data_IF_803010165564
#
_entry.id   IF_803010165564
#
_cell.length_a   1.000
_cell.length_b   1.000
_cell.length_c   1.000
_cell.angle_alpha   90.00
_cell.angle_beta   90.00
_cell.angle_gamma   90.00
#
_symmetry.space_group_name_H-M   'P 1'
#
loop_
_entity.id
_entity.type
_entity.pdbx_description
1 polymer ?
#
# COMPACT_ATOMS: atom_id res chain seq x y z
N UNK A 1 -20.15 -53.99 40.80
CA UNK A 1 -18.39 -54.92 41.29
C UNK A 1 -17.95 -55.66 40.45
N UNK A 2 -16.32 -55.19 40.13
CA UNK A 2 -15.09 -55.73 39.78
C UNK A 2 -13.88 -54.17 39.47
N UNK A 3 -13.46 -54.66 40.72
CA UNK A 3 -12.24 -53.84 41.11
C UNK A 3 -10.75 -54.22 39.99
N UNK A 4 -10.25 -53.61 39.62
CA UNK A 4 -9.08 -53.39 39.16
C UNK A 4 -7.98 -52.36 39.54
N UNK A 5 -7.62 -52.38 40.35
CA UNK A 5 -6.43 -51.42 40.94
C UNK A 5 -5.19 -52.17 40.45
N UNK A 6 -4.25 -51.30 39.72
CA UNK A 6 -2.84 -50.98 40.36
C UNK A 6 -2.03 -50.11 39.23
N UNK A 7 -1.13 -49.30 40.87
CA UNK A 7 0.06 -48.17 39.88
C UNK A 7 1.32 -48.55 39.84
N UNK A 8 2.04 -47.71 39.07
CA UNK A 8 3.15 -47.59 39.08
C UNK A 8 3.88 -46.02 38.85
N UNK A 9 4.07 -45.66 39.42
CA UNK A 9 5.21 -44.48 38.90
C UNK A 9 6.57 -44.64 38.65
N UNK A 10 7.14 -43.70 39.32
CA UNK A 10 7.88 -42.60 37.86
C UNK A 10 9.64 -42.85 38.05
N UNK A 11 10.63 -42.76 36.80
CA UNK A 11 11.64 -42.41 36.94
C UNK A 11 11.83 -41.26 35.95
N UNK A 12 12.30 -40.43 36.88
CA UNK A 12 13.23 -39.57 36.11
C UNK A 12 14.61 -39.69 35.77
N UNK A 13 15.06 -39.59 34.88
CA UNK A 13 16.33 -39.51 33.82
C UNK A 13 17.24 -37.81 34.30
N UNK A 14 18.01 -38.03 35.05
CA UNK A 14 18.54 -36.81 34.73
C UNK A 14 19.96 -37.07 34.27
N UNK A 15 20.32 -36.37 33.27
CA UNK A 15 21.78 -36.28 32.08
C UNK A 15 22.66 -35.40 33.23
N UNK A 16 23.18 -35.91 33.71
CA UNK A 16 24.90 -35.28 34.06
C UNK A 16 25.16 -34.61 33.08
N UNK A 17 26.25 -33.12 33.57
CA UNK A 17 26.68 -32.03 33.01
C UNK A 17 27.73 -32.68 32.03
N UNK A 18 27.78 -31.56 31.03
CA UNK A 18 29.82 -31.38 30.03
C UNK A 18 29.64 -30.16 30.26
N UNK A 19 30.48 -29.93 30.66
CA UNK A 19 32.01 -28.36 30.24
C UNK A 19 31.42 -27.46 29.98
N UNK A 20 31.43 -26.43 30.51
CA UNK A 20 32.07 -25.25 29.79
C UNK A 20 33.47 -25.17 29.74
N UNK A 21 33.37 -24.60 28.08
CA UNK A 21 34.64 -24.23 27.55
C UNK A 21 35.17 -22.58 27.94
N UNK A 22 35.91 -22.36 28.61
CA UNK A 22 35.91 -21.08 29.23
C UNK A 22 37.14 -20.54 28.21
N UNK A 23 36.78 -20.02 26.94
CA UNK A 23 37.27 -19.29 26.29
C UNK A 23 38.23 -17.69 27.38
N UNK A 24 39.43 -18.00 27.41
CA UNK A 24 40.07 -16.92 27.96
C UNK A 24 39.97 -15.56 27.41
N UNK A 25 40.09 -14.60 27.93
CA UNK A 25 39.89 -13.25 27.25
C UNK A 25 41.25 -12.72 27.32
N UNK A 26 41.59 -12.40 25.83
CA UNK A 26 42.40 -11.03 25.54
C UNK A 26 41.85 -9.72 25.39
N UNK A 27 42.74 -8.34 26.37
CA UNK A 27 42.08 -7.08 26.42
C UNK A 27 42.98 -6.54 25.69
N UNK A 28 42.09 -6.34 24.50
CA UNK A 28 42.93 -5.39 23.87
C UNK A 28 42.35 -3.84 24.04
N UNK A 29 43.22 -2.81 24.91
CA UNK A 29 42.54 -1.57 24.86
C UNK A 29 42.19 -0.89 23.96
N UNK A 30 41.22 0.08 24.16
CA UNK A 30 40.13 0.73 23.36
C UNK A 30 41.52 2.45 22.86
N UNK A 31 41.06 2.99 21.88
CA UNK A 31 41.67 4.02 21.27
C UNK A 31 41.00 5.07 21.85
N UNK A 32 41.00 6.36 22.90
CA UNK A 32 40.19 7.26 22.86
C UNK A 32 39.19 8.02 22.55
N UNK A 33 38.35 8.04 23.07
CA UNK A 33 37.22 9.03 22.23
C UNK A 33 37.66 11.05 22.48
N UNK A 34 37.36 11.72 21.41
CA UNK A 34 38.17 12.69 21.10
C UNK A 34 36.89 13.65 21.71
N UNK A 35 36.30 14.37 22.67
CA UNK A 35 34.73 14.99 22.74
C UNK A 35 34.94 16.18 22.46
N UNK A 36 33.98 17.02 21.71
CA UNK A 36 34.04 17.97 20.90
C UNK A 36 34.13 18.85 21.50
N UNK A 37 35.43 20.17 20.82
CA UNK A 37 35.09 21.71 20.71
C UNK A 37 34.54 22.19 19.25
N UNK A 38 33.69 23.25 19.72
CA UNK A 38 33.04 23.87 18.83
C UNK A 38 32.47 24.06 17.43
N UNK A 39 31.42 25.14 16.86
CA UNK A 39 30.44 25.10 17.02
C UNK A 39 29.06 24.98 15.93
N UNK A 40 27.71 24.86 16.12
CA UNK A 40 27.19 24.89 14.89
C UNK A 40 26.49 26.54 14.62
N UNK A 41 25.66 26.88 14.10
CA UNK A 41 25.38 25.89 12.41
C UNK A 41 25.16 26.90 11.32
N UNK A 42 24.71 26.18 9.81
CA UNK A 42 23.77 26.32 8.77
C UNK A 42 24.64 27.67 8.00
N UNK A 43 24.29 27.60 6.28
CA UNK A 43 23.34 26.59 5.86
C UNK A 43 24.14 25.92 4.60
N UNK A 44 23.94 24.60 3.83
CA UNK A 44 24.20 23.68 2.75
C UNK A 44 22.68 23.17 2.55
N UNK A 45 21.71 24.20 2.44
CA UNK A 45 20.33 23.78 1.73
C UNK A 45 20.45 24.19 0.25
N UNK A 46 21.65 23.06 -0.51
CA UNK A 46 21.24 23.14 -1.91
C UNK A 46 21.32 22.16 -2.79
N UNK A 47 22.69 20.98 -2.22
CA UNK A 47 22.60 19.98 -3.06
C UNK A 47 21.62 18.36 -2.38
N UNK A 48 20.97 18.56 -1.51
CA UNK A 48 19.94 17.32 -1.01
C UNK A 48 18.69 16.89 -2.29
N UNK A 49 18.13 18.18 -2.77
CA UNK A 49 17.46 18.05 -3.29
C UNK A 49 17.19 17.46 -4.99
N UNK A 50 18.60 17.74 -5.30
CA UNK A 50 19.24 17.51 -6.71
C UNK A 50 19.26 15.76 -6.69
N UNK A 51 19.83 15.36 -5.60
CA UNK A 51 19.88 13.68 -5.07
C UNK A 51 18.60 12.91 -4.88
N UNK A 52 17.75 13.69 -4.34
CA UNK A 52 16.48 13.07 -4.15
C UNK A 52 15.74 12.88 -5.66
N UNK A 53 15.44 14.05 -6.46
CA UNK A 53 14.71 13.98 -7.97
C UNK A 53 15.64 12.95 -8.56
N UNK A 54 16.92 12.74 -8.69
CA UNK A 54 17.67 12.04 -9.64
C UNK A 54 17.72 10.34 -9.37
N UNK A 55 17.19 10.35 -7.80
CA UNK A 55 17.00 9.02 -7.34
C UNK A 55 15.41 8.82 -7.34
N UNK A 56 14.63 9.97 -7.69
CA UNK A 56 13.05 9.60 -8.31
C UNK A 56 12.93 8.88 -9.31
N UNK A 57 13.74 10.01 -10.31
CA UNK A 57 13.92 9.56 -12.17
C UNK A 57 14.59 8.02 -12.28
N UNK A 58 15.64 7.54 -11.61
CA UNK A 58 16.04 6.05 -11.76
C UNK A 58 15.45 4.88 -11.04
N UNK A 59 14.38 5.39 -10.12
CA UNK A 59 13.43 4.02 -9.63
C UNK A 59 11.90 4.20 -10.37
N UNK A 60 12.24 3.15 -11.86
CA UNK A 60 10.98 2.80 -12.39
C UNK A 60 9.68 4.17 -12.20
N UNK A 61 9.64 5.06 -13.04
CA UNK A 61 8.26 5.91 -13.23
C UNK A 61 6.98 4.82 -13.02
N UNK A 62 6.72 4.25 -12.37
CA UNK A 62 5.39 3.96 -12.75
C UNK A 62 3.76 4.45 -12.83
N UNK A 63 3.94 5.28 -13.85
CA UNK A 63 3.19 6.20 -13.77
C UNK A 63 1.40 6.29 -13.88
N UNK A 64 1.20 5.32 -14.02
CA UNK A 64 -0.26 5.09 -14.12
C UNK A 64 -0.51 3.90 -12.98
N UNK A 65 -1.72 3.35 -12.36
CA UNK A 65 -2.11 2.33 -12.12
C UNK A 65 -2.20 1.21 -13.15
N UNK A 66 -2.91 0.72 -13.69
CA UNK A 66 -2.15 0.02 -14.62
C UNK A 66 -0.80 -0.63 -14.81
N UNK A 67 0.03 0.25 -14.72
CA UNK A 67 1.34 -0.35 -15.12
C UNK A 67 2.14 -0.50 -13.58
N UNK A 68 1.50 -0.28 -12.57
CA UNK A 68 1.52 -0.87 -10.93
C UNK A 68 1.17 -2.29 -10.86
N UNK A 69 -0.24 -2.92 -11.32
CA UNK A 69 -0.44 -3.78 -11.69
C UNK A 69 0.49 -4.74 -12.61
N UNK A 70 0.77 -4.74 -13.37
CA UNK A 70 1.53 -5.00 -14.92
C UNK A 70 2.71 -5.25 -14.48
N UNK A 71 3.84 -4.74 -13.35
CA UNK A 71 4.68 -4.50 -12.95
C UNK A 71 5.03 -5.86 -11.62
N UNK A 72 3.81 -5.25 -10.77
CA UNK A 72 3.80 -6.73 -9.89
C UNK A 72 3.60 -7.60 -10.00
N UNK A 73 3.36 -7.88 -11.38
CA UNK A 73 2.46 -9.25 -12.08
C UNK A 73 3.73 -10.09 -12.52
N UNK A 74 4.05 -8.67 -13.31
CA UNK A 74 5.28 -9.30 -13.86
C UNK A 74 6.51 -9.76 -12.74
N UNK A 75 6.30 -9.19 -11.91
CA UNK A 75 7.78 -9.54 -10.39
C UNK A 75 6.96 -11.07 -9.96
N UNK A 76 5.85 -11.04 -9.33
CA UNK A 76 5.00 -12.02 -9.20
C UNK A 76 5.49 -13.44 -9.97
N UNK A 77 5.15 -13.18 -11.47
CA UNK A 77 5.73 -14.42 -12.03
C UNK A 77 7.15 -14.71 -12.19
N UNK A 78 8.24 -13.79 -11.92
CA UNK A 78 9.58 -14.25 -11.90
C UNK A 78 10.04 -14.41 -10.62
N UNK A 79 8.83 -14.59 -9.58
CA UNK A 79 9.22 -14.43 -8.10
C UNK A 79 10.19 -13.43 -7.03
N UNK A 80 10.03 -12.14 -8.00
CA UNK A 80 10.73 -10.88 -7.09
C UNK A 80 9.54 -10.68 -5.90
N UNK A 81 9.78 -11.06 -5.05
CA UNK A 81 8.86 -10.66 -4.26
C UNK A 81 9.12 -9.33 -3.43
N UNK A 82 10.38 -8.63 -3.47
CA UNK A 82 10.84 -7.22 -3.22
C UNK A 82 10.30 -6.64 -3.88
N UNK A 83 9.86 -6.72 -5.19
CA UNK A 83 9.38 -5.70 -6.49
C UNK A 83 7.87 -5.93 -6.09
N UNK A 84 7.22 -6.79 -5.83
CA UNK A 84 5.60 -7.32 -5.21
C UNK A 84 5.37 -6.24 -4.02
N UNK A 85 6.05 -6.48 -3.06
CA UNK A 85 6.33 -5.72 -1.91
C UNK A 85 6.19 -4.29 -1.88
N UNK A 86 6.72 -3.99 -3.25
CA UNK A 86 7.08 -2.31 -3.20
C UNK A 86 5.87 -1.93 -4.20
N UNK A 87 5.33 -3.09 -4.80
CA UNK A 87 3.68 -2.12 -5.17
C UNK A 87 2.41 -1.82 -4.26
N UNK A 88 2.76 -2.19 -3.38
CA UNK A 88 1.54 -2.04 -2.01
C UNK A 88 1.87 -0.95 -1.44
N UNK A 89 0.70 -0.40 -0.75
CA UNK A 89 0.77 1.01 0.24
C UNK A 89 1.40 0.68 1.17
N UNK A 90 1.94 1.41 2.06
CA UNK A 90 2.81 1.42 3.46
C UNK A 90 1.82 1.46 4.48
N UNK A 91 0.29 1.87 3.98
CA UNK A 91 -0.24 1.13 4.98
C UNK A 91 -0.67 -0.43 4.45
N UNK A 92 -0.96 -1.01 3.67
CA UNK A 92 -1.33 -2.05 3.42
C UNK A 92 -0.12 -3.27 4.20
N UNK A 93 1.47 -2.73 3.76
CA UNK A 93 2.59 -3.65 4.22
C UNK A 93 2.64 -3.37 5.87
N UNK A 94 2.17 -2.50 6.20
CA UNK A 94 2.34 -2.80 7.66
C UNK A 94 0.99 -3.58 8.38
N UNK A 95 -0.06 -3.67 7.34
CA UNK A 95 -1.11 -3.75 8.39
C UNK A 95 -0.65 -5.39 8.01
N UNK A 96 -0.03 -6.17 6.88
CA UNK A 96 -0.53 -7.44 6.80
C UNK A 96 0.78 -8.27 7.58
N UNK A 97 1.86 -7.18 7.31
CA UNK A 97 3.20 -7.67 8.65
C UNK A 97 2.80 -8.26 9.85
N UNK A 98 1.89 -7.04 10.64
CA UNK A 98 1.32 -6.91 12.03
C UNK A 98 0.09 -8.55 12.10
N UNK A 99 -0.71 -8.45 10.91
CA UNK A 99 -1.32 -9.29 10.92
C UNK A 99 -1.05 -10.48 11.04
N UNK A 100 0.51 -10.95 10.42
CA UNK A 100 1.18 -12.43 9.59
C UNK A 100 2.06 -12.47 11.13
N UNK A 101 2.62 -11.14 12.32
CA UNK A 101 3.29 -11.60 13.16
C UNK A 101 2.14 -12.00 14.69
N UNK A 102 1.14 -11.57 14.22
CA UNK A 102 -0.07 -12.12 15.50
C UNK A 102 -0.56 -13.43 15.22
N UNK A 103 -0.45 -14.10 13.46
CA UNK A 103 -1.32 -15.38 13.51
C UNK A 103 -0.28 -16.31 12.65
N UNK A 104 1.20 -16.91 14.07
CA UNK A 104 1.92 -17.68 13.39
C UNK A 104 1.55 -19.04 12.50
N UNK A 105 0.33 -19.60 13.19
CA UNK A 105 0.25 -20.84 12.68
C UNK A 105 -0.72 -21.09 11.05
N UNK A 106 -0.95 -19.92 10.39
CA UNK A 106 -1.40 -20.25 9.29
C UNK A 106 0.26 -20.02 7.72
N UNK A 107 0.45 -21.14 7.57
CA UNK A 107 1.56 -21.39 6.64
C UNK A 107 1.24 -20.91 4.91
N UNK A 108 -0.10 -20.52 4.48
CA UNK A 108 -0.27 -20.24 3.87
C UNK A 108 -0.46 -18.58 3.31
N UNK A 109 -0.05 -17.86 4.63
CA UNK A 109 0.37 -16.32 4.80
C UNK A 109 1.63 -15.96 4.53
N UNK A 110 1.58 -14.65 3.91
CA UNK A 110 2.91 -13.92 3.04
C UNK A 110 2.76 -13.30 1.77
N UNK A 111 4.18 -12.80 1.94
CA UNK A 111 4.23 -12.03 0.42
C UNK A 111 4.06 -12.89 -1.23
N UNK A 112 4.56 -14.33 -0.64
CA UNK A 112 4.60 -15.57 -1.45
C UNK A 112 3.17 -15.79 -2.12
N UNK A 113 2.52 -15.98 -1.06
CA UNK A 113 1.26 -16.17 -1.16
C UNK A 113 0.01 -14.93 -1.64
N UNK A 114 0.37 -13.63 -1.51
CA UNK A 114 -0.01 -12.90 -2.15
C UNK A 114 0.10 -12.41 -3.43
N UNK A 115 1.93 -12.88 -3.65
CA UNK A 115 2.13 -12.69 -5.23
C UNK A 115 1.57 -14.04 -6.31
N UNK A 116 1.01 -15.48 -5.50
CA UNK A 116 0.65 -15.75 -6.37
C UNK A 116 -0.90 -15.47 -6.88
N UNK A 117 -1.80 -14.06 -6.14
CA UNK A 117 -2.81 -14.13 -6.29
C UNK A 117 -2.33 -12.92 -7.32
N UNK A 118 -1.56 -12.45 -7.60
CA UNK A 118 -0.77 -11.17 -8.68
C UNK A 118 -0.34 -12.16 -10.27
N UNK A 119 -0.98 -13.35 -9.63
CA UNK A 119 -0.37 -14.30 -11.35
C UNK A 119 -1.33 -15.37 -11.72
N UNK A 120 -1.80 -15.56 -13.10
CA UNK A 120 -2.41 -16.71 -13.29
C UNK A 120 -1.66 -17.88 -14.16
N UNK A 121 -1.44 -19.37 -13.96
CA UNK A 121 -0.79 -20.50 -14.08
C UNK A 121 0.93 -19.90 -14.19
N UNK A 122 1.12 -19.32 -13.19
CA UNK A 122 2.57 -18.36 -13.34
C UNK A 122 2.85 -17.32 -14.60
N UNK A 123 1.65 -17.01 -15.26
CA UNK A 123 1.88 -15.90 -16.09
C UNK A 123 0.99 -14.44 -15.66
N UNK A 124 1.73 -13.02 -15.67
CA UNK A 124 1.24 -12.36 -15.73
C UNK A 124 -0.26 -11.72 -15.80
N UNK A 125 -1.09 -11.18 -15.18
CA UNK A 125 -2.33 -10.84 -15.55
C UNK A 125 -2.40 -9.79 -16.89
N UNK A 126 -3.72 -9.78 -17.63
CA UNK A 126 -4.03 -8.93 -18.69
C UNK A 126 -4.69 -7.88 -17.65
N UNK A 127 -4.11 -6.42 -18.28
CA UNK A 127 -5.39 -5.46 -17.61
C UNK A 127 -6.43 -5.20 -18.95
N UNK A 128 -7.61 -4.98 -17.96
CA UNK A 128 -8.79 -4.77 -19.29
C UNK A 128 -8.53 -3.13 -19.38
N UNK A 129 -8.88 -2.49 -18.07
CA UNK A 129 -10.07 -1.21 -17.85
C UNK A 129 -8.79 -0.60 -16.77
N UNK A 130 -8.95 0.84 -16.45
CA UNK A 130 -8.12 0.94 -15.66
C UNK A 130 -9.71 2.68 -15.41
N UNK A 131 -10.54 2.98 -13.60
CA UNK A 131 -10.95 3.64 -13.84
C UNK A 131 -10.52 4.84 -12.10
N UNK A 132 -10.04 6.02 -13.00
CA UNK A 132 -9.05 6.51 -11.93
C UNK A 132 -10.40 8.01 -11.42
N UNK A 133 -10.10 8.35 -10.17
CA UNK A 133 -11.01 8.96 -9.29
C UNK A 133 -10.12 9.90 -8.26
N UNK A 134 -9.47 11.02 -8.42
CA UNK A 134 -8.57 11.91 -7.73
C UNK A 134 -7.12 10.98 -7.45
N UNK A 135 -7.21 10.42 -6.10
CA UNK A 135 -5.85 9.79 -5.64
C UNK A 135 -5.86 8.03 -5.47
N UNK A 136 -7.22 7.71 -6.14
CA UNK A 136 -7.86 6.59 -6.10
C UNK A 136 -7.93 6.19 -7.75
N UNK A 137 -7.78 4.88 -7.78
CA UNK A 137 -8.23 3.94 -8.78
C UNK A 137 -8.45 2.30 -8.48
N UNK A 138 -9.50 2.38 -9.37
CA UNK A 138 -9.89 0.80 -9.44
C UNK A 138 -9.07 0.41 -11.09
N UNK A 139 -8.51 -0.86 -11.13
CA UNK A 139 -8.06 -1.34 -12.14
C UNK A 139 -8.79 -3.09 -12.10
N UNK A 140 -9.36 -3.22 -13.54
CA UNK A 140 -9.57 -4.81 -13.68
C UNK A 140 -8.42 -5.18 -14.56
N UNK A 141 -8.16 -6.46 -13.94
CA UNK A 141 -7.39 -7.77 -14.72
C UNK A 141 -7.82 -8.97 -14.91
N UNK A 142 -7.73 -9.30 -15.93
CA UNK A 142 -7.55 -11.17 -16.08
C UNK A 142 -7.11 -12.04 -16.00
N UNK A 143 -7.35 -13.06 -14.83
CA UNK A 143 -6.37 -14.26 -14.79
C UNK A 143 -7.23 -15.70 -15.12
N UNK A 144 -6.39 -15.80 -16.59
CA UNK A 144 -7.45 -16.97 -17.24
C UNK A 144 -9.09 -16.35 -17.57
N UNK A 145 -9.92 -17.21 -17.52
CA UNK A 145 -11.41 -16.90 -17.59
C UNK A 145 -11.99 -15.95 -16.36
N UNK A 146 -11.50 -15.51 -14.96
CA UNK A 146 -11.45 -14.66 -13.96
C UNK A 146 -11.13 -12.96 -14.15
N UNK A 147 -12.17 -12.23 -13.85
CA UNK A 147 -11.83 -11.11 -14.19
C UNK A 147 -11.66 -10.85 -12.24
N UNK A 148 -10.66 -9.78 -12.22
CA UNK A 148 -10.46 -8.99 -10.79
C UNK A 148 -10.57 -7.61 -10.75
N UNK A 149 -10.96 -7.24 -9.85
CA UNK A 149 -10.23 -5.81 -9.28
C UNK A 149 -9.61 -5.75 -8.44
N UNK A 150 -8.91 -4.25 -8.43
CA UNK A 150 -7.64 -3.96 -7.87
C UNK A 150 -7.96 -2.38 -7.08
N UNK A 151 -7.80 -2.85 -6.32
CA UNK A 151 -8.15 -0.95 -6.02
C UNK A 151 -6.07 0.03 -5.67
N UNK A 152 -6.17 0.81 -6.36
CA UNK A 152 -4.93 1.54 -5.81
C UNK A 152 -5.10 2.72 -5.04
N UNK A 153 -4.08 3.88 -4.55
CA UNK A 153 -4.25 4.72 -4.16
C UNK A 153 -2.56 5.42 -4.23
N UNK A 154 -2.70 6.69 -4.85
CA UNK A 154 -1.95 7.85 -5.10
C UNK A 154 -1.16 8.07 -3.24
N UNK A 155 0.11 7.46 -3.21
CA UNK A 155 1.45 7.59 -2.37
C UNK A 155 2.48 8.85 -2.27
N UNK A 156 2.85 9.49 -1.97
CA UNK A 156 3.84 10.19 -2.35
C UNK A 156 4.02 10.20 -3.31
N UNK A 157 2.76 11.32 -4.73
CA UNK A 157 2.80 10.86 -6.09
C UNK A 157 3.13 9.69 -6.48
N UNK A 158 3.09 8.70 -6.14
CA UNK A 158 3.08 7.35 -6.44
C UNK A 158 1.95 6.06 -6.47
N UNK A 159 1.59 5.83 -7.96
CA UNK A 159 0.49 4.70 -7.29
C UNK A 159 1.09 3.35 -6.69
N UNK A 160 0.08 2.92 -5.64
CA UNK A 160 0.84 1.39 -4.94
C UNK A 160 -1.02 1.07 -4.69
N UNK A 161 -0.87 -0.13 -4.75
CA UNK A 161 -2.23 -1.33 -4.61
C UNK A 161 -2.46 -1.29 -3.13
N UNK A 162 -3.40 -1.10 -2.45
CA UNK A 162 -4.93 -0.96 -1.22
C UNK A 162 -5.25 -1.91 -0.87
N UNK A 163 -4.86 -2.60 0.11
CA UNK A 163 -5.43 -3.65 -0.06
C UNK A 163 -6.79 -3.67 1.39
N UNK A 164 -8.13 -2.73 0.69
CA UNK A 164 -8.64 -2.05 1.45
C UNK A 164 -9.16 -0.64 1.11
N UNK A 165 -8.63 -0.62 -0.51
CA UNK A 165 -8.27 0.55 -1.43
C UNK A 165 -10.11 1.26 -1.39
N UNK A 166 -10.47 -0.21 -1.46
CA UNK A 166 -12.12 0.03 -2.59
C UNK A 166 -13.08 0.90 -1.93
N UNK A 167 -13.02 0.97 -0.07
CA UNK A 167 -14.18 2.38 0.20
C UNK A 167 -13.24 3.72 -0.03
N UNK A 168 -12.29 3.39 -0.61
CA UNK A 168 -11.55 5.18 -0.51
C UNK A 168 -11.98 5.56 -1.70
N UNK A 169 -11.92 4.71 -3.19
CA UNK A 169 -12.30 4.79 -4.27
C UNK A 169 -13.62 5.04 -4.20
N UNK A 170 -14.45 4.57 -3.98
CA UNK A 170 -15.64 4.86 -4.09
C UNK A 170 -16.51 6.00 -3.46
N UNK A 171 -16.05 6.38 -2.12
CA UNK A 171 -16.05 7.45 -1.46
C UNK A 171 -15.54 8.77 -2.62
N UNK A 172 -14.11 8.71 -3.04
CA UNK A 172 -13.29 9.68 -4.44
C UNK A 172 -14.76 9.62 -5.23
N UNK A 173 -15.65 8.68 -6.06
CA UNK A 173 -16.04 8.63 -6.61
C UNK A 173 -17.96 9.57 -6.81
N UNK A 174 -18.16 8.86 -5.71
CA UNK A 174 -19.63 9.83 -4.85
C UNK A 174 -18.82 11.30 -4.65
N UNK A 175 -17.51 11.36 -4.24
CA UNK A 175 -17.69 13.21 -4.36
C UNK A 175 -17.38 13.56 -6.00
N UNK A 176 -16.54 13.03 -6.61
CA UNK A 176 -17.07 13.58 -8.07
C UNK A 176 -18.19 13.77 -8.63
N UNK A 177 -18.86 12.85 -8.57
CA UNK A 177 -20.45 13.05 -8.92
C UNK A 177 -20.96 13.62 -7.95
N UNK A 178 -20.60 14.10 -6.90
CA UNK A 178 -21.71 15.14 -6.20
C UNK A 178 -21.09 16.35 -6.80
N UNK A 179 -20.07 17.16 -6.91
CA UNK A 179 -19.20 18.16 -7.46
C UNK A 179 -19.83 18.03 -8.85
N UNK A 180 -20.13 17.42 -10.10
CA UNK A 180 -20.36 16.98 -10.94
C UNK A 180 -22.18 17.58 -11.23
N UNK A 181 -23.12 16.70 -9.95
CA UNK A 181 -24.45 17.17 -9.66
C UNK A 181 -24.44 18.69 -9.61
N UNK A 182 -23.91 19.55 -8.44
CA UNK A 182 -23.87 20.64 -8.16
C UNK A 182 -23.72 21.85 -9.11
N UNK A 183 -22.53 21.78 -9.96
CA UNK A 183 -22.04 22.39 -11.09
C UNK A 183 -22.72 22.23 -11.98
N UNK A 184 -23.80 21.04 -12.67
CA UNK A 184 -25.05 21.31 -13.45
C UNK A 184 -26.07 21.94 -12.74
N UNK A 185 -26.59 21.69 -11.48
CA UNK A 185 -27.59 22.36 -10.62
C UNK A 185 -27.31 23.67 -10.50
N UNK A 186 -26.22 24.57 -10.47
CA UNK A 186 -25.74 25.96 -10.37
C UNK A 186 -25.76 26.29 -11.91
N UNK A 187 -25.63 25.94 -12.68
CA UNK A 187 -25.36 26.01 -13.93
C UNK A 187 -27.19 26.49 -14.50
N UNK A 188 -27.79 25.18 -14.54
CA UNK A 188 -28.92 25.06 -14.47
C UNK A 188 -30.01 26.65 -13.94
N UNK A 189 -29.53 26.84 -12.78
CA UNK A 189 -30.34 28.00 -11.75
C UNK A 189 -30.11 29.54 -12.35
N UNK A 190 -28.53 29.27 -12.63
CA UNK A 190 -28.36 30.76 -13.63
C UNK A 190 -29.39 30.90 -14.83
N UNK A 191 -29.24 29.82 -15.88
CA UNK A 191 -29.84 30.21 -16.66
C UNK A 191 -31.56 30.58 -16.52
N UNK A 192 -32.41 29.43 -15.62
CA UNK A 192 -33.67 30.22 -14.79
C UNK A 192 -33.44 31.46 -14.40
N UNK A 193 -32.51 31.96 -13.91
CA UNK A 193 -32.56 33.64 -13.25
C UNK A 193 -32.39 34.27 -14.43
N UNK A 194 -32.00 34.21 -15.02
CA UNK A 194 -31.37 34.81 -16.55
C UNK A 194 -33.05 34.68 -17.23
N UNK A 195 -33.35 33.65 -17.72
CA UNK A 195 -35.01 33.57 -17.96
C UNK A 195 -35.92 34.89 -17.06
N UNK A 196 -35.64 34.96 -16.19
CA UNK A 196 -36.76 35.46 -15.07
C UNK A 196 -36.55 37.02 -15.09
N UNK A 197 -35.48 37.05 -15.86
CA UNK A 197 -34.72 38.71 -15.45
C UNK A 197 -35.30 38.96 -17.03
N UNK A 198 -35.55 38.61 -18.06
CA UNK A 198 -36.09 38.83 -19.30
C UNK A 198 -37.65 38.51 -19.34
N UNK A 199 -37.79 37.83 -18.93
CA UNK A 199 -39.65 37.88 -19.08
C UNK A 199 -39.91 38.92 -18.07
N UNK A 200 -39.26 39.65 -16.67
CA UNK A 200 -39.50 41.05 -16.24
C UNK A 200 -39.37 42.06 -17.15
N UNK A 201 -38.31 42.11 -17.61
CA UNK A 201 -37.85 43.02 -18.64
C UNK A 201 -39.12 42.76 -19.73
N UNK A 202 -39.67 42.10 -20.71
CA UNK A 202 -40.16 42.11 -21.55
C UNK A 202 -41.94 42.64 -20.91
N UNK A 203 -42.20 42.23 -19.86
CA UNK A 203 -43.14 42.92 -18.75
C UNK A 203 -43.65 44.46 -18.63
N UNK A 204 -42.42 44.49 -17.98
CA UNK A 204 -41.94 46.54 -17.97
C UNK A 204 -42.30 46.86 -19.43
N UNK A 205 -41.71 46.26 -20.69
CA UNK A 205 -42.36 47.41 -21.85
C UNK A 205 -43.34 46.88 -22.55
N UNK A 206 -44.10 46.23 -22.17
CA UNK A 206 -45.39 45.93 -22.31
C UNK A 206 -46.52 46.66 -22.12
N UNK A 207 -46.50 46.96 -20.98
CA UNK A 207 -47.52 47.73 -19.95
C UNK A 207 -47.03 49.12 -19.80
N UNK A 208 -46.06 49.91 -20.45
CA UNK A 208 -45.97 51.25 -20.63
C UNK A 208 -46.67 51.82 -22.21
#
# INVERSE_FOLDING_TARGET
PRERRRPGGPAHRRLPGRRRHRLVVHPMTPPEAPVPDSPAPRPRRALQVVVFALLAALAGCRDSPSEVIEGASEAASTGRIVDVQSAFSIATVQRLERAWKLNRELPEQGWSALAARLVFDGKPLEVLREDIQDDHAQVWARAGATERDYYLRKEDGRWRIDLGGGLGYRRAKARLQAEADKAEADEKRKEHLEELKEQRAEQEKGGA
#
